data_IF_512931071878
#
_entry.id   IF_512931071878
#
_cell.length_a   1.000
_cell.length_b   1.000
_cell.length_c   1.000
_cell.angle_alpha   90.00
_cell.angle_beta   90.00
_cell.angle_gamma   90.00
#
_symmetry.space_group_name_H-M   'P 1'
#
loop_
_entity.id
_entity.type
_entity.pdbx_description
1 polymer ?
#
# COMPACT_ATOMS: atom_id res chain seq x y z
N UNK A 1 80.44 -16.25 -5.34
CA UNK A 1 79.47 -15.48 -5.34
C UNK A 1 78.28 -16.13 -4.95
N UNK A 2 77.53 -15.75 -3.69
CA UNK A 2 76.60 -15.97 -3.04
C UNK A 2 75.22 -15.89 -3.70
N UNK A 3 74.59 -17.23 -3.49
CA UNK A 3 72.77 -16.72 -4.14
C UNK A 3 71.90 -16.06 -3.28
N UNK A 4 70.69 -15.26 -3.84
CA UNK A 4 69.99 -14.47 -3.23
C UNK A 4 68.79 -15.22 -2.65
N UNK A 5 69.37 -14.65 -1.27
CA UNK A 5 68.27 -15.26 0.31
C UNK A 5 66.89 -14.67 -0.23
N UNK A 6 65.96 -15.71 -0.64
CA UNK A 6 64.40 -15.50 -0.81
C UNK A 6 64.51 -14.43 0.58
N UNK A 7 63.65 -12.94 0.06
CA UNK A 7 63.30 -12.28 1.59
C UNK A 7 61.39 -13.16 1.57
N UNK A 8 61.75 -13.94 3.26
CA UNK A 8 61.14 -14.66 3.28
C UNK A 8 59.94 -13.54 4.44
N UNK A 9 59.04 -12.20 3.96
CA UNK A 9 58.34 -11.25 4.89
C UNK A 9 57.51 -12.44 5.88
N UNK A 10 57.83 -12.15 6.71
CA UNK A 10 57.40 -13.08 7.58
C UNK A 10 56.56 -12.00 8.22
N UNK A 11 55.10 -13.03 7.76
CA UNK A 11 53.58 -12.34 7.91
C UNK A 11 53.34 -11.76 9.85
N UNK A 12 52.84 -10.87 10.47
CA UNK A 12 52.66 -10.63 11.40
C UNK A 12 51.25 -10.56 11.97
N UNK A 13 50.93 -11.70 12.82
CA UNK A 13 49.28 -11.90 12.75
C UNK A 13 49.04 -10.99 13.72
N UNK A 14 49.96 -10.79 14.69
CA UNK A 14 49.02 -9.61 15.50
C UNK A 14 48.68 -8.28 15.10
N UNK A 15 48.71 -7.95 13.89
CA UNK A 15 47.86 -6.71 12.97
C UNK A 15 46.70 -6.91 12.45
N UNK A 16 46.73 -8.36 12.13
CA UNK A 16 45.29 -8.62 10.93
C UNK A 16 44.04 -8.94 12.21
N UNK A 17 44.38 -9.58 13.46
CA UNK A 17 43.47 -9.50 14.36
C UNK A 17 42.81 -7.68 14.23
N UNK A 18 43.66 -6.80 14.83
CA UNK A 18 43.25 -5.46 14.80
C UNK A 18 42.53 -4.88 13.56
N UNK A 19 42.76 -5.42 12.20
CA UNK A 19 42.29 -4.79 11.03
C UNK A 19 41.12 -5.86 10.99
N UNK A 20 40.89 -6.97 11.03
CA UNK A 20 40.19 -8.26 11.04
C UNK A 20 38.69 -7.24 11.97
N UNK A 21 39.08 -6.95 13.40
CA UNK A 21 38.62 -6.45 14.36
C UNK A 21 37.13 -5.40 13.81
N UNK A 22 38.08 -4.15 13.20
CA UNK A 22 37.52 -3.06 12.63
C UNK A 22 37.01 -3.04 11.02
N UNK A 23 37.13 -4.15 10.05
CA UNK A 23 36.68 -4.72 9.31
C UNK A 23 34.91 -5.27 9.89
N UNK A 24 35.45 -5.93 11.14
CA UNK A 24 33.80 -6.89 11.45
C UNK A 24 33.10 -5.59 11.83
N UNK A 25 32.92 -4.71 12.59
CA UNK A 25 32.52 -3.53 13.17
C UNK A 25 31.80 -2.64 12.04
N UNK A 26 32.56 -2.46 11.05
CA UNK A 26 31.78 -1.88 9.62
C UNK A 26 30.57 -2.89 9.22
N UNK A 27 31.09 -4.26 9.13
CA UNK A 27 29.74 -5.07 8.43
C UNK A 27 29.00 -5.07 9.39
N UNK A 28 29.20 -5.05 10.79
CA UNK A 28 27.84 -5.25 12.21
C UNK A 28 27.30 -3.65 11.99
N UNK A 29 27.72 -3.06 11.79
CA UNK A 29 27.27 -1.15 11.50
C UNK A 29 26.20 -1.40 9.98
N UNK A 30 26.78 -1.61 8.87
CA UNK A 30 25.89 -1.80 7.56
C UNK A 30 25.16 -2.82 7.72
N UNK A 31 24.95 -3.89 8.61
CA UNK A 31 24.19 -5.28 8.80
C UNK A 31 23.07 -4.36 9.78
N UNK A 32 23.23 -3.60 10.62
CA UNK A 32 22.23 -2.83 11.75
C UNK A 32 21.45 -1.99 10.94
N UNK A 33 22.46 -1.22 9.91
CA UNK A 33 20.90 -0.22 9.25
C UNK A 33 20.37 -0.66 7.62
N UNK A 34 20.79 -1.70 7.47
CA UNK A 34 20.15 -2.56 6.54
C UNK A 34 18.42 -3.05 7.15
N UNK A 35 18.96 -4.04 8.56
CA UNK A 35 17.69 -4.17 9.27
C UNK A 35 17.06 -3.28 9.58
N UNK A 36 17.14 -2.24 10.10
CA UNK A 36 16.46 -1.29 10.12
C UNK A 36 15.58 -0.46 9.13
N UNK A 37 16.46 -0.37 7.75
CA UNK A 37 15.41 -0.30 6.33
C UNK A 37 14.14 -1.33 6.14
N UNK A 38 14.99 -2.31 6.56
CA UNK A 38 14.15 -3.44 6.01
C UNK A 38 12.80 -3.82 6.88
N UNK A 39 13.08 -3.17 8.19
CA UNK A 39 12.02 -3.44 9.03
C UNK A 39 11.00 -2.18 9.43
N UNK A 40 11.71 -0.77 8.78
CA UNK A 40 10.36 0.29 8.22
C UNK A 40 10.21 -0.21 7.01
N UNK A 41 10.30 -0.72 5.80
CA UNK A 41 10.01 -1.24 4.74
C UNK A 41 8.90 -2.17 4.70
N UNK A 42 9.46 -3.72 5.57
CA UNK A 42 7.95 -4.50 6.19
C UNK A 42 6.79 -3.48 6.64
N UNK A 43 7.14 -2.81 8.24
CA UNK A 43 6.27 -1.97 8.49
C UNK A 43 4.85 -1.26 7.24
N UNK A 44 5.69 -0.30 6.67
CA UNK A 44 4.90 0.31 5.54
C UNK A 44 4.04 -0.84 4.62
N UNK A 45 4.71 -1.40 4.00
CA UNK A 45 3.63 -2.88 3.49
C UNK A 45 2.94 -3.14 4.07
N UNK A 46 3.07 -3.62 5.43
CA UNK A 46 2.04 -4.43 6.48
C UNK A 46 0.69 -3.29 6.88
N UNK A 47 0.92 -1.72 6.72
CA UNK A 47 -0.09 -0.66 6.84
C UNK A 47 -0.53 -0.80 5.78
N UNK A 48 0.22 -0.40 4.31
CA UNK A 48 -0.57 -0.57 2.50
C UNK A 48 -1.54 -2.07 3.06
N UNK A 49 -1.23 -2.82 3.11
CA UNK A 49 -2.33 -4.46 3.12
C UNK A 49 -3.19 -4.05 4.10
N UNK A 50 -3.27 -3.60 5.31
CA UNK A 50 -4.77 -3.65 5.75
C UNK A 50 -5.42 -2.96 5.19
N UNK A 51 -6.70 -3.81 4.70
CA UNK A 51 -7.76 -3.31 4.38
C UNK A 51 -8.80 -1.80 5.12
N UNK A 52 -8.58 -0.87 4.05
CA UNK A 52 -8.76 0.71 4.78
C UNK A 52 -10.10 0.45 4.95
N UNK A 53 -10.15 0.41 6.14
CA UNK A 53 -12.27 -0.17 6.82
C UNK A 53 -12.68 0.84 5.71
N UNK A 54 -13.26 0.01 4.86
CA UNK A 54 -14.63 1.15 4.47
C UNK A 54 -15.43 1.13 5.15
N UNK A 55 -15.62 2.12 6.05
CA UNK A 55 -16.29 2.76 6.67
C UNK A 55 -17.00 3.14 6.25
N UNK A 56 -18.79 2.03 6.44
CA UNK A 56 -19.78 2.00 5.75
C UNK A 56 -19.96 3.30 5.51
N UNK A 57 -19.92 4.17 4.30
CA UNK A 57 -20.60 5.55 3.88
C UNK A 57 -22.23 4.69 3.92
N UNK A 58 -23.32 4.75 4.64
CA UNK A 58 -24.70 5.35 4.30
C UNK A 58 -25.51 5.11 5.80
N UNK A 59 -25.75 6.01 6.24
CA UNK A 59 -26.58 6.33 6.85
C UNK A 59 -27.07 7.96 6.67
N UNK A 60 -27.19 7.87 5.25
CA UNK A 60 -27.77 8.94 4.83
C UNK A 60 -29.44 8.16 4.58
N UNK A 61 -30.22 9.39 5.97
CA UNK A 61 -31.56 9.15 5.83
C UNK A 61 -32.02 9.43 4.55
N UNK A 62 -31.93 9.33 3.43
CA UNK A 62 -32.93 8.52 2.24
C UNK A 62 -33.38 7.84 2.59
N UNK A 63 -35.04 8.13 3.13
CA UNK A 63 -35.94 7.47 2.86
C UNK A 63 -36.34 6.96 1.55
N UNK A 64 -36.25 5.21 1.74
CA UNK A 64 -36.67 4.35 0.68
C UNK A 64 -38.05 4.91 0.01
N UNK A 65 -37.77 6.40 -0.41
CA UNK A 65 -39.09 6.57 -1.34
C UNK A 65 -39.12 5.49 -2.89
N UNK A 66 -39.30 4.36 -2.83
CA UNK A 66 -39.42 3.29 -3.81
C UNK A 66 -40.99 3.75 -3.94
N UNK A 67 -41.68 4.39 -4.20
CA UNK A 67 -43.43 4.49 -4.50
C UNK A 67 -43.23 2.85 -6.04
N UNK A 68 -44.02 2.30 -5.92
CA UNK A 68 -43.75 1.20 -6.94
C UNK A 68 -43.18 1.31 -8.56
N UNK A 69 -43.34 0.27 -8.78
CA UNK A 69 -43.37 0.34 -10.40
C UNK A 69 -44.17 1.35 -11.46
N UNK A 70 -44.02 2.12 -12.09
CA UNK A 70 -44.22 2.90 -12.63
C UNK A 70 -44.10 2.76 -14.25
N UNK A 71 -45.22 3.29 -15.64
CA UNK A 71 -44.60 3.00 -16.51
C UNK A 71 -44.36 4.02 -17.36
N UNK A 72 -43.35 4.56 -17.90
CA UNK A 72 -43.24 5.84 -18.36
C UNK A 72 -43.67 6.25 -19.72
N UNK A 73 -44.37 7.12 -20.04
CA UNK A 73 -45.19 7.19 -21.16
C UNK A 73 -44.71 9.01 -21.56
N UNK A 74 -44.59 8.32 -22.89
CA UNK A 74 -43.97 9.75 -23.30
C UNK A 74 -42.89 10.69 -23.67
N UNK A 75 -42.12 10.60 -24.00
CA UNK A 75 -41.55 11.84 -23.73
C UNK A 75 -41.19 13.14 -25.11
N UNK A 76 -42.80 14.08 -24.04
CA UNK A 76 -42.67 15.60 -24.75
C UNK A 76 -41.23 15.84 -24.96
N UNK A 77 -40.99 16.30 -26.38
CA UNK A 77 -39.79 17.00 -26.76
C UNK A 77 -38.38 17.01 -25.92
N UNK A 78 -38.08 15.45 -25.69
CA UNK A 78 -36.68 15.46 -24.82
C UNK A 78 -37.02 15.79 -23.31
N UNK A 79 -37.39 16.41 -22.59
CA UNK A 79 -36.92 17.51 -21.61
C UNK A 79 -37.99 16.91 -20.53
N UNK A 80 -39.59 16.35 -20.90
CA UNK A 80 -40.36 15.93 -20.14
C UNK A 80 -41.03 14.84 -20.40
N UNK A 81 -40.77 13.74 -19.29
CA UNK A 81 -41.85 12.39 -18.95
C UNK A 81 -42.66 12.62 -18.28
N UNK A 82 -44.09 11.68 -18.15
CA UNK A 82 -45.00 11.45 -17.77
C UNK A 82 -44.53 10.29 -17.01
N UNK A 83 -45.12 9.85 -15.94
CA UNK A 83 -45.07 8.67 -15.16
C UNK A 83 -46.70 8.72 -14.37
N UNK A 84 -46.62 7.28 -14.86
CA UNK A 84 -48.25 6.48 -14.30
C UNK A 84 -48.19 5.07 -13.49
N UNK A 85 -48.80 4.93 -12.75
CA UNK A 85 -48.48 3.40 -11.77
C UNK A 85 -49.49 2.50 -12.51
N UNK A 86 -49.25 1.37 -12.75
CA UNK A 86 -49.48 0.29 -13.43
C UNK A 86 -50.75 0.26 -12.88
N UNK A 87 -51.75 0.67 -11.74
CA UNK A 87 -52.94 0.78 -11.43
C UNK A 87 -53.70 1.78 -12.66
N UNK A 88 -52.89 2.56 -13.68
CA UNK A 88 -53.49 3.80 -14.60
C UNK A 88 -53.29 4.69 -13.67
N UNK A 89 -53.11 5.28 -12.49
CA UNK A 89 -53.62 6.93 -12.20
C UNK A 89 -51.81 7.63 -12.23
N UNK A 90 -51.85 8.32 -12.94
CA UNK A 90 -50.91 9.97 -12.79
C UNK A 90 -50.17 10.26 -11.83
N UNK A 91 -48.68 10.11 -12.00
CA UNK A 91 -47.66 10.33 -10.60
C UNK A 91 -48.34 11.85 -10.14
N UNK A 92 -48.87 12.39 -9.46
CA UNK A 92 -48.95 13.90 -8.92
C UNK A 92 -47.46 14.15 -8.51
N UNK A 93 -46.82 14.95 -9.67
CA UNK A 93 -45.76 15.75 -8.75
C UNK A 93 -46.09 16.92 -7.81
N UNK A 94 -45.73 16.24 -6.28
CA UNK A 94 -45.34 17.55 -5.23
C UNK A 94 -44.34 18.24 -5.69
#
# INVERSE_FOLDING_TARGET
MGEPLARRTRHKEGNNNQILCVELDIVEGLREKAHIREEGCKQRVAQSITPRRINEAKKSNMRENRKGSFKVKEAFKNIAYTLEFLDGKEVLRT
#
